data_IF_776963073928
#
_entry.id   IF_776963073928
#
_cell.length_a   1.000
_cell.length_b   1.000
_cell.length_c   1.000
_cell.angle_alpha   90.00
_cell.angle_beta   90.00
_cell.angle_gamma   90.00
#
_symmetry.space_group_name_H-M   'P 1'
#
loop_
_entity.id
_entity.type
_entity.pdbx_description
1 polymer ?
#
# COMPACT_ATOMS: atom_id res chain seq x y z
N UNK A 1 7.68 -19.10 1.22
CA UNK A 1 7.53 -17.97 0.25
C UNK A 1 8.49 -17.66 -0.41
N UNK A 2 8.55 -17.34 -1.89
CA UNK A 2 9.74 -17.11 -2.95
C UNK A 2 9.67 -15.48 -3.00
N UNK A 3 10.90 -15.17 -2.28
CA UNK A 3 10.79 -13.75 -2.26
C UNK A 3 11.53 -13.27 -3.62
N UNK A 4 10.94 -12.90 -4.92
CA UNK A 4 11.01 -12.93 -5.96
C UNK A 4 11.99 -11.31 -6.16
N UNK A 5 12.90 -11.07 -6.82
CA UNK A 5 13.68 -9.93 -6.74
C UNK A 5 12.69 -9.32 -7.29
N UNK A 6 11.89 -7.92 -6.79
CA UNK A 6 10.87 -7.08 -7.45
C UNK A 6 10.92 -6.48 -8.78
N UNK A 7 12.63 -5.62 -9.02
CA UNK A 7 12.81 -5.19 -9.93
C UNK A 7 13.01 -5.99 -10.90
N UNK A 8 13.74 -7.40 -10.82
CA UNK A 8 13.89 -8.20 -11.91
C UNK A 8 12.44 -8.53 -12.68
N UNK A 9 11.58 -8.92 -11.58
CA UNK A 9 9.91 -9.34 -12.35
C UNK A 9 9.57 -8.19 -12.75
N UNK A 10 9.03 -6.56 -12.33
CA UNK A 10 8.92 -5.29 -13.11
C UNK A 10 9.79 -5.10 -14.28
N UNK A 11 11.02 -5.55 -14.62
CA UNK A 11 11.20 -5.49 -15.95
C UNK A 11 10.89 -6.69 -17.00
N UNK A 12 10.65 -7.66 -17.12
CA UNK A 12 10.09 -8.43 -17.28
C UNK A 12 7.54 -7.73 -17.36
N UNK A 13 7.58 -7.45 -16.64
CA UNK A 13 6.46 -6.45 -16.57
C UNK A 13 6.06 -5.38 -17.73
N UNK A 14 7.74 -4.96 -17.81
CA UNK A 14 8.05 -3.43 -18.54
C UNK A 14 8.00 -3.73 -20.14
N UNK A 15 8.47 -4.79 -19.85
CA UNK A 15 9.07 -5.04 -22.13
C UNK A 15 7.48 -5.96 -22.39
N UNK A 16 6.50 -6.80 -21.68
CA UNK A 16 5.39 -7.31 -21.52
C UNK A 16 4.17 -6.17 -21.80
N UNK A 17 4.33 -5.01 -21.27
CA UNK A 17 3.47 -4.16 -21.40
C UNK A 17 3.45 -2.77 -22.28
N UNK A 18 2.88 -1.74 -22.75
CA UNK A 18 3.04 -0.30 -23.10
C UNK A 18 2.71 1.14 -22.28
N UNK A 19 1.24 0.41 -21.32
CA UNK A 19 0.49 1.90 -21.12
C UNK A 19 0.45 1.51 -19.49
N UNK A 20 0.64 0.22 -18.80
CA UNK A 20 0.53 0.60 -16.93
C UNK A 20 1.57 1.21 -16.49
N UNK A 21 1.52 2.11 -15.85
CA UNK A 21 2.34 2.50 -14.37
C UNK A 21 2.95 0.96 -13.72
N UNK A 22 4.67 1.38 -13.52
CA UNK A 22 5.31 0.15 -12.76
C UNK A 22 6.25 0.33 -12.01
N UNK A 23 5.86 -0.25 -10.69
CA UNK A 23 6.68 0.40 -9.63
C UNK A 23 6.94 -0.58 -8.45
N UNK A 24 7.61 -0.73 -7.71
CA UNK A 24 7.36 -1.54 -6.16
C UNK A 24 6.18 -0.87 -5.60
N UNK A 25 5.39 -1.71 -4.92
CA UNK A 25 4.52 -1.31 -3.93
C UNK A 25 4.46 -2.29 -2.50
N UNK A 26 5.48 -2.15 -1.74
CA UNK A 26 6.63 -0.74 -2.04
C UNK A 26 7.98 -1.92 -1.27
N UNK A 27 9.36 -0.97 -1.95
CA UNK A 27 10.40 -1.01 -1.32
C UNK A 27 10.58 -0.68 -0.08
N UNK A 28 11.82 -0.85 1.07
CA UNK A 28 12.50 -0.27 2.24
C UNK A 28 13.14 0.35 2.08
N UNK A 29 13.73 1.24 3.03
CA UNK A 29 15.07 1.90 3.01
C UNK A 29 16.00 1.21 3.66
N UNK A 30 15.61 -0.02 4.22
CA UNK A 30 17.19 -0.96 4.75
C UNK A 30 17.73 -1.69 3.93
N UNK A 31 17.02 -2.91 3.30
CA UNK A 31 17.70 -3.99 2.41
C UNK A 31 18.65 -2.92 0.78
N UNK A 32 18.80 -1.76 1.13
CA UNK A 32 19.49 -1.55 -0.56
C UNK A 32 19.93 0.05 -0.05
N UNK A 33 21.16 0.66 -0.15
CA UNK A 33 21.83 1.93 -0.35
C UNK A 33 21.11 2.56 -1.43
N UNK A 34 20.97 4.16 -1.07
CA UNK A 34 19.55 4.75 -2.13
C UNK A 34 20.28 4.87 -3.52
N UNK A 35 21.42 4.86 -3.38
CA UNK A 35 22.11 5.11 -4.85
C UNK A 35 21.44 3.74 -5.58
N UNK A 36 21.53 2.71 -5.27
CA UNK A 36 21.24 1.35 -6.02
C UNK A 36 19.95 1.28 -6.06
N UNK A 37 19.06 1.68 -5.52
CA UNK A 37 17.85 1.80 -5.72
C UNK A 37 17.46 3.15 -6.60
N UNK A 38 18.12 4.23 -6.58
CA UNK A 38 17.85 5.23 -7.44
C UNK A 38 18.04 4.33 -9.21
N UNK A 39 19.34 3.92 -9.02
CA UNK A 39 20.15 3.05 -10.27
C UNK A 39 18.75 1.86 -10.80
N UNK A 40 18.12 1.21 -9.78
CA UNK A 40 17.46 -0.13 -10.46
C UNK A 40 15.92 0.57 -10.57
N UNK A 41 15.74 1.79 -10.21
CA UNK A 41 14.59 2.71 -10.50
C UNK A 41 14.69 2.82 -11.73
N UNK A 42 15.62 4.24 -12.19
CA UNK A 42 16.03 4.54 -13.56
C UNK A 42 15.85 4.05 -14.77
N UNK A 43 16.51 2.41 -14.01
CA UNK A 43 16.61 1.34 -15.68
C UNK A 43 15.19 1.01 -15.70
N UNK A 44 14.37 0.93 -14.82
CA UNK A 44 13.21 0.49 -15.00
C UNK A 44 12.30 1.57 -15.75
N UNK A 45 12.41 2.89 -15.25
CA UNK A 45 11.71 3.89 -16.10
C UNK A 45 12.14 3.93 -17.67
N UNK A 46 13.27 3.90 -17.82
CA UNK A 46 14.33 3.72 -19.02
C UNK A 46 13.56 2.53 -20.08
N UNK A 47 13.94 1.45 -19.08
CA UNK A 47 12.78 -0.25 -19.88
C UNK A 47 11.53 0.33 -20.16
N UNK A 48 10.70 1.26 -19.04
CA UNK A 48 9.12 1.19 -19.78
C UNK A 48 9.16 2.43 -20.28
N UNK A 49 10.02 3.04 -21.00
CA UNK A 49 9.37 4.35 -21.67
C UNK A 49 8.81 5.44 -20.72
N UNK A 50 9.51 5.49 -19.37
CA UNK A 50 9.19 6.81 -18.68
C UNK A 50 7.58 6.50 -17.15
N UNK A 51 7.28 4.91 -17.63
CA UNK A 51 6.12 4.55 -16.68
C UNK A 51 6.41 3.89 -15.39
N UNK A 52 7.90 4.45 -15.05
CA UNK A 52 8.03 3.71 -13.80
C UNK A 52 8.13 4.98 -12.21
N UNK A 53 7.27 4.41 -11.39
CA UNK A 53 7.59 4.99 -10.01
C UNK A 53 8.39 4.21 -8.97
N UNK A 54 8.66 5.24 -8.23
CA UNK A 54 9.02 4.29 -6.64
C UNK A 54 8.55 4.40 -5.67
N UNK A 55 8.11 3.11 -5.92
CA UNK A 55 6.81 3.28 -4.18
C UNK A 55 7.88 2.91 -2.99
N UNK A 56 7.74 3.25 -1.58
CA UNK A 56 9.11 2.88 -0.35
C UNK A 56 8.00 3.45 0.73
N UNK A 57 8.58 2.36 1.73
CA UNK A 57 7.78 2.48 3.11
C UNK A 57 9.04 2.08 4.11
N UNK A 58 8.83 2.43 5.29
CA UNK A 58 9.55 1.66 6.58
C UNK A 58 10.33 0.28 6.62
N UNK A 59 9.46 -0.54 6.14
CA UNK A 59 9.93 -1.90 5.92
C UNK A 59 8.58 -2.40 7.18
N UNK A 60 8.08 -3.81 6.19
CA UNK A 60 7.63 -4.82 7.02
C UNK A 60 7.63 -6.44 6.98
N UNK A 61 7.36 -7.04 6.93
CA UNK A 61 7.84 -8.60 6.82
C UNK A 61 8.90 -8.97 6.24
N UNK A 62 9.46 -8.14 4.89
CA UNK A 62 10.35 -8.31 4.70
C UNK A 62 11.67 -8.00 5.64
N UNK A 63 11.47 -7.13 6.39
CA UNK A 63 12.43 -6.70 7.67
C UNK A 63 12.54 -7.58 8.30
N UNK A 64 11.30 -7.93 9.28
CA UNK A 64 10.96 -8.29 10.06
C UNK A 64 11.64 -9.92 9.79
N UNK A 65 11.37 -10.27 8.64
CA UNK A 65 12.37 -11.73 8.37
C UNK A 65 13.72 -11.56 8.25
N UNK A 66 14.29 -10.63 8.59
CA UNK A 66 15.61 -10.31 8.85
C UNK A 66 16.14 -9.93 9.77
N UNK A 67 14.98 -10.05 11.41
CA UNK A 67 15.34 -9.85 12.19
C UNK A 67 15.58 -8.29 12.60
N UNK A 68 15.30 -7.33 11.64
CA UNK A 68 15.32 -6.42 11.54
C UNK A 68 14.37 -5.37 11.63
N UNK A 69 14.23 -3.79 12.42
CA UNK A 69 13.21 -3.18 13.25
C UNK A 69 12.70 -2.10 11.82
N UNK A 70 11.50 -1.88 11.51
CA UNK A 70 11.37 -0.85 10.50
C UNK A 70 11.92 0.21 10.53
N UNK A 71 12.28 1.39 9.53
CA UNK A 71 13.10 2.34 10.02
C UNK A 71 11.76 3.32 10.33
N UNK A 72 12.71 4.28 11.02
CA UNK A 72 11.92 5.46 11.24
C UNK A 72 12.01 6.54 10.78
N UNK A 73 10.87 7.67 11.09
CA UNK A 73 10.89 8.65 9.63
C UNK A 73 11.91 9.65 9.31
N UNK A 74 13.00 9.73 10.60
CA UNK A 74 14.46 10.49 9.76
C UNK A 74 14.78 9.79 8.99
N UNK A 75 15.07 8.79 8.90
CA UNK A 75 16.22 7.85 7.97
C UNK A 75 15.43 7.14 7.08
N UNK A 76 13.95 7.84 6.89
CA UNK A 76 12.83 7.43 5.71
C UNK A 76 12.88 8.81 5.19
N UNK A 77 13.15 9.87 5.70
CA UNK A 77 12.96 11.84 4.86
C UNK A 77 14.21 11.63 4.32
N UNK A 78 15.59 11.33 4.96
CA UNK A 78 16.64 11.07 4.30
C UNK A 78 16.84 10.28 3.03
N UNK A 79 16.41 8.87 3.45
CA UNK A 79 16.83 8.09 2.24
C UNK A 79 15.73 8.63 0.82
N UNK A 80 14.28 9.07 0.88
CA UNK A 80 13.73 9.53 0.27
C UNK A 80 14.44 11.21 -0.57
N UNK A 81 14.34 11.83 0.07
CA UNK A 81 15.61 12.75 -0.79
C UNK A 81 17.06 12.31 -1.06
N UNK A 82 17.64 11.32 -0.45
CA UNK A 82 18.86 11.00 -1.41
C UNK A 82 18.34 10.53 -2.75
N UNK A 83 17.40 9.43 -2.84
CA UNK A 83 16.92 9.46 -4.14
C UNK A 83 16.49 10.00 -4.84
N UNK A 84 15.23 11.08 -4.65
CA UNK A 84 14.97 12.28 -5.25
C UNK A 84 16.30 12.77 -5.93
N UNK A 85 17.25 13.35 -5.14
CA UNK A 85 18.35 14.34 -5.63
C UNK A 85 18.98 13.61 -6.67
N UNK A 86 19.19 12.45 -6.36
CA UNK A 86 19.94 11.32 -7.26
C UNK A 86 19.36 11.33 -8.52
N UNK A 87 18.14 10.82 -8.37
CA UNK A 87 17.56 11.13 -9.63
C UNK A 87 17.37 12.01 -10.87
N UNK A 88 17.39 13.35 -10.23
CA UNK A 88 17.47 14.49 -10.92
C UNK A 88 19.19 14.73 -11.32
N UNK A 89 20.18 13.80 -11.62
CA UNK A 89 21.34 13.87 -11.87
C UNK A 89 22.56 14.58 -10.94
N UNK A 90 21.83 14.87 -10.08
CA UNK A 90 22.73 15.74 -8.55
C UNK A 90 23.33 14.74 -7.95
N UNK A 91 24.51 15.26 -6.93
CA UNK A 91 25.13 14.58 -5.69
C UNK A 91 24.36 14.86 -4.55
N UNK A 92 24.10 14.00 -4.03
CA UNK A 92 23.83 14.31 -2.08
C UNK A 92 24.42 13.66 -1.39
N UNK A 93 24.74 14.40 -0.29
CA UNK A 93 25.71 13.90 0.68
C UNK A 93 24.73 12.85 1.54
N UNK A 94 24.79 11.44 2.17
CA UNK A 94 24.11 10.86 2.43
C UNK A 94 24.96 9.77 3.40
N UNK A 95 24.59 10.20 4.54
CA UNK A 95 25.46 9.86 5.85
C UNK A 95 26.68 10.27 6.00
N UNK A 96 27.39 11.58 5.56
CA UNK A 96 28.70 11.99 5.53
C UNK A 96 29.18 11.23 4.37
N UNK A 97 28.61 10.90 3.01
CA UNK A 97 29.33 10.29 2.29
C UNK A 97 28.67 11.39 0.92
N UNK A 98 29.51 11.86 -0.28
CA UNK A 98 28.87 12.31 -1.58
C UNK A 98 28.20 11.29 -2.73
N UNK A 99 27.34 10.75 -2.84
CA UNK A 99 26.76 10.18 -3.58
C UNK A 99 26.35 10.81 -4.76
N UNK A 100 26.24 10.25 -6.19
CA UNK A 100 25.83 10.73 -7.54
C UNK A 100 25.73 9.20 -8.22
N UNK A 101 25.04 9.55 -9.32
CA UNK A 101 24.67 8.57 -10.61
C UNK A 101 24.98 8.96 -11.88
N UNK A 102 25.97 9.08 -13.08
CA UNK A 102 26.47 9.74 -13.81
C UNK A 102 25.51 9.50 -15.10
N UNK A 103 24.49 9.01 -15.13
CA UNK A 103 23.54 8.49 -16.47
C UNK A 103 22.21 9.08 -15.55
N UNK A 104 22.10 8.93 -14.65
CA UNK A 104 20.50 9.69 -13.60
C UNK A 104 20.39 11.12 -14.78
N UNK A 105 19.12 11.95 -14.93
CA UNK A 105 18.45 12.96 -15.29
C UNK A 105 17.20 12.89 -15.68
N UNK A 106 16.44 12.02 -15.54
CA UNK A 106 15.16 11.28 -15.19
C UNK A 106 14.03 11.41 -13.96
N UNK A 107 13.21 12.39 -13.44
CA UNK A 107 12.38 12.25 -12.56
C UNK A 107 11.31 10.99 -12.60
N UNK A 108 11.19 10.55 -11.20
CA UNK A 108 10.61 9.03 -11.33
C UNK A 108 9.73 10.14 -10.09
N UNK A 109 8.53 9.71 -10.34
CA UNK A 109 7.50 10.04 -9.54
C UNK A 109 8.01 9.12 -7.43
N UNK A 110 7.83 9.35 -6.38
CA UNK A 110 8.12 8.90 -5.27
C UNK A 110 6.54 8.72 -4.86
N UNK A 111 6.03 7.57 -4.46
CA UNK A 111 4.83 6.91 -3.85
C UNK A 111 5.85 6.33 -2.54
N UNK A 112 4.99 6.91 -1.54
CA UNK A 112 5.28 6.72 0.08
C UNK A 112 3.72 5.83 0.43
N UNK A 113 4.59 5.07 1.26
CA UNK A 113 3.14 4.19 1.90
C UNK A 113 2.80 4.63 3.52
N UNK A 114 2.08 4.85 3.59
CA UNK A 114 1.81 5.86 5.33
C UNK A 114 0.42 5.14 5.38
N UNK A 115 0.31 4.96 6.80
CA UNK A 115 -0.89 4.77 7.43
C UNK A 115 -1.17 5.40 8.70
N UNK A 116 -0.11 6.09 9.75
CA UNK A 116 -0.32 6.56 11.11
C UNK A 116 -0.33 8.19 10.38
N UNK A 117 -0.65 8.69 10.98
CA UNK A 117 -0.77 10.40 11.39
C UNK A 117 0.29 10.96 11.13
N UNK A 118 1.55 10.53 11.53
CA UNK A 118 2.86 11.02 11.42
C UNK A 118 3.47 11.20 10.10
N UNK A 119 3.60 9.44 9.70
CA UNK A 119 3.57 9.51 8.11
C UNK A 119 2.86 9.92 7.69
N UNK A 120 1.36 10.02 7.61
CA UNK A 120 0.72 10.70 6.89
C UNK A 120 1.02 12.33 5.78
N UNK A 121 1.46 13.22 7.34
CA UNK A 121 1.79 14.18 7.09
C UNK A 121 2.65 14.15 6.26
N UNK A 122 4.13 13.44 6.60
CA UNK A 122 5.04 13.30 5.87
C UNK A 122 5.02 12.83 4.20
N UNK A 123 4.34 12.27 4.35
CA UNK A 123 3.73 11.48 3.00
C UNK A 123 3.63 13.06 1.91
N UNK A 124 2.28 13.67 2.74
CA UNK A 124 1.88 15.20 2.09
C UNK A 124 3.00 15.85 1.67
N UNK A 125 4.04 16.31 2.65
CA UNK A 125 4.66 16.82 2.32
C UNK A 125 5.95 16.89 1.48
N UNK A 126 6.25 15.20 1.23
CA UNK A 126 7.68 15.10 0.38
C UNK A 126 7.05 14.30 -0.59
N UNK A 127 6.12 13.34 -0.69
CA UNK A 127 5.96 12.41 -2.06
C UNK A 127 5.05 13.03 -2.81
N UNK A 128 5.01 12.24 -4.06
CA UNK A 128 4.02 12.63 -5.31
C UNK A 128 3.09 11.95 -5.26
N UNK A 129 2.97 10.70 -4.51
CA UNK A 129 1.78 9.59 -4.32
C UNK A 129 1.65 9.47 -3.08
N UNK A 130 0.66 8.93 -2.24
CA UNK A 130 1.03 7.94 -1.04
C UNK A 130 -0.01 6.57 -1.13
N UNK A 131 0.24 5.74 -1.03
CA UNK A 131 -0.85 4.32 -0.81
C UNK A 131 -0.90 4.63 0.88
N UNK A 132 -2.24 4.64 0.75
CA UNK A 132 -2.57 4.52 2.54
C UNK A 132 -4.00 3.20 2.58
N UNK A 133 -3.38 2.36 3.50
CA UNK A 133 -3.79 1.16 4.18
C UNK A 133 -4.60 1.26 5.59
N UNK A 134 -4.74 2.47 5.57
CA UNK A 134 -5.71 3.08 7.12
C UNK A 134 -7.27 2.12 6.76
N UNK A 135 -7.72 2.28 5.84
CA UNK A 135 -8.99 1.81 5.55
C UNK A 135 -9.79 2.65 4.16
N UNK A 136 -10.97 1.69 4.45
CA UNK A 136 -11.63 2.66 2.80
C UNK A 136 -13.20 2.93 3.16
N UNK A 137 -13.53 3.15 5.08
CA UNK A 137 -14.25 3.46 5.60
C UNK A 137 -14.66 5.38 5.09
N UNK A 138 -15.19 5.78 5.03
CA UNK A 138 -15.81 7.26 4.81
C UNK A 138 -15.17 7.85 5.60
N UNK A 139 -15.07 7.76 6.56
CA UNK A 139 -14.85 8.40 8.10
C UNK A 139 -12.91 8.28 8.08
N UNK A 140 -12.58 7.54 8.07
CA UNK A 140 -11.00 7.10 7.70
C UNK A 140 -10.73 7.71 6.64
N UNK A 141 -11.05 7.40 5.50
CA UNK A 141 -10.45 8.17 4.19
C UNK A 141 -10.68 9.66 4.51
N UNK A 142 -11.83 10.27 5.14
CA UNK A 142 -11.99 11.77 5.51
C UNK A 142 -10.63 12.39 6.30
N UNK A 143 -10.44 11.81 7.47
CA UNK A 143 -9.59 11.71 8.19
C UNK A 143 -8.18 11.52 7.47
N UNK A 144 -7.95 10.45 7.05
CA UNK A 144 -6.42 10.40 5.87
C UNK A 144 -6.17 11.01 4.80
N UNK A 145 -7.40 11.67 4.32
CA UNK A 145 -6.94 12.50 3.46
C UNK A 145 -6.61 13.82 3.72
N UNK A 146 -7.26 14.44 5.26
CA UNK A 146 -6.87 15.37 5.61
C UNK A 146 -5.55 15.80 6.28
N UNK A 147 -5.16 14.56 6.71
CA UNK A 147 -3.26 14.40 7.28
C UNK A 147 -2.57 14.84 6.50
N UNK A 148 -3.02 14.44 4.94
CA UNK A 148 -1.86 14.31 3.58
C UNK A 148 -1.68 15.90 3.36
N UNK A 149 -3.37 16.68 2.98
CA UNK A 149 -3.56 17.75 2.47
C UNK A 149 -2.90 18.91 3.50
N UNK A 150 -3.03 18.57 5.22
CA UNK A 150 -2.15 19.29 6.07
C UNK A 150 -0.83 19.16 5.79
N UNK A 151 -0.15 18.44 5.56
CA UNK A 151 1.07 17.76 4.98
C UNK A 151 1.56 18.76 4.00
N UNK A 152 0.89 18.80 3.19
CA UNK A 152 1.25 19.34 1.84
C UNK A 152 1.13 21.20 2.47
N UNK A 153 0.03 21.78 3.25
CA UNK A 153 0.04 22.94 3.76
C UNK A 153 1.21 23.31 4.70
N UNK A 154 2.17 22.23 5.23
CA UNK A 154 3.08 22.59 6.50
C UNK A 154 4.29 22.80 5.46
N UNK A 155 4.24 21.60 4.17
CA UNK A 155 5.47 21.54 3.33
C UNK A 155 5.05 23.08 2.29
N UNK A 156 4.21 24.05 2.41
CA UNK A 156 3.98 24.88 1.10
C UNK A 156 3.65 23.94 0.09
N UNK A 157 3.39 22.76 -0.24
CA UNK A 157 3.20 22.60 -1.48
C UNK A 157 1.61 22.68 -1.51
N UNK A 158 1.25 23.32 -3.06
CA UNK A 158 0.06 22.91 -3.57
C UNK A 158 -1.22 21.93 -2.96
N UNK A 159 -2.05 22.48 -2.02
CA UNK A 159 -3.45 21.48 -2.01
C UNK A 159 -3.53 20.20 -3.20
N UNK A 160 -3.50 19.09 -3.16
CA UNK A 160 -3.82 18.27 -3.92
C UNK A 160 -3.01 17.63 -5.19
N UNK A 161 -1.38 18.59 -4.58
CA UNK A 161 -0.50 17.86 -5.07
C UNK A 161 0.02 16.45 -4.85
N UNK A 162 -0.29 15.64 -3.92
CA UNK A 162 -0.39 14.73 -3.92
C UNK A 162 -1.37 13.34 -3.81
N UNK A 163 -0.91 12.37 -4.77
CA UNK A 163 -2.06 11.63 -5.15
C UNK A 163 -2.02 10.73 -4.02
N UNK A 164 -3.47 10.19 -3.96
CA UNK A 164 -3.76 9.44 -2.63
C UNK A 164 -4.35 8.09 -3.67
N UNK A 165 -3.67 7.01 -3.01
CA UNK A 165 -3.77 5.63 -3.63
C UNK A 165 -4.28 4.67 -2.54
N UNK A 166 -5.31 4.67 -2.16
CA UNK A 166 -6.20 3.36 -1.39
C UNK A 166 -5.62 1.96 -1.83
N UNK A 167 -5.23 1.39 -1.02
CA UNK A 167 -5.18 0.01 -1.03
C UNK A 167 -6.44 -1.37 -1.19
N UNK A 168 -6.55 -1.96 -0.94
CA UNK A 168 -7.63 -2.54 -1.08
C UNK A 168 -7.21 -4.29 -1.23
N UNK A 169 -7.72 -5.02 -0.66
CA UNK A 169 -8.13 -6.61 -0.66
C UNK A 169 -9.31 -6.61 -1.30
N UNK A 170 -9.35 -7.78 -2.48
CA UNK A 170 -10.61 -7.66 -3.72
C UNK A 170 -11.09 -9.02 -3.94
N UNK A 171 -11.95 -9.59 -3.33
CA UNK A 171 -12.55 -10.63 -4.38
C UNK A 171 -14.25 -9.94 -4.83
N UNK A 172 -14.58 -10.72 -5.96
CA UNK A 172 -15.70 -10.43 -6.55
C UNK A 172 -16.25 -11.80 -6.66
N UNK A 173 -17.78 -12.53 -6.38
CA UNK A 173 -18.57 -13.35 -6.58
C UNK A 173 -20.46 -12.61 -6.37
N UNK A 174 -20.82 -13.73 -7.03
CA UNK A 174 -22.53 -13.24 -7.55
C UNK A 174 -22.79 -13.43 -5.76
N UNK A 175 -22.24 -13.98 -4.49
CA UNK A 175 -22.91 -14.02 -3.15
C UNK A 175 -21.48 -12.95 -2.53
N UNK A 176 -22.14 -11.99 -1.74
CA UNK A 176 -21.13 -11.85 -0.73
C UNK A 176 -20.54 -12.21 0.14
N UNK A 177 -21.21 -13.45 0.65
CA UNK A 177 -20.64 -13.94 1.90
C UNK A 177 -19.52 -15.23 0.98
N UNK A 178 -19.57 -16.09 -0.04
CA UNK A 178 -18.70 -16.58 -0.88
C UNK A 178 -17.36 -15.26 -1.06
N UNK A 179 -17.47 -14.59 -1.51
CA UNK A 179 -16.61 -13.64 -1.65
C UNK A 179 -15.87 -13.34 -0.29
N UNK A 180 -16.23 -12.70 0.54
CA UNK A 180 -15.75 -12.75 1.79
C UNK A 180 -15.15 -13.91 2.69
N UNK A 181 -15.93 -14.79 2.60
CA UNK A 181 -14.76 -16.21 3.38
C UNK A 181 -13.55 -17.02 1.80
N UNK A 182 -13.60 -16.34 1.11
CA UNK A 182 -12.22 -16.77 0.44
C UNK A 182 -10.95 -15.69 1.02
N UNK A 183 -11.69 -14.95 1.25
CA UNK A 183 -10.93 -13.45 1.81
C UNK A 183 -10.58 -13.40 3.45
N UNK A 184 -11.17 -13.96 4.31
CA UNK A 184 -11.26 -13.63 5.70
C UNK A 184 -9.97 -13.70 6.17
N UNK A 185 -9.16 -14.74 5.90
CA UNK A 185 -7.45 -14.61 6.14
C UNK A 185 -6.63 -13.08 5.81
N UNK A 186 -7.16 -12.50 4.95
CA UNK A 186 -6.41 -11.62 4.12
C UNK A 186 -6.99 -10.20 5.26
N UNK A 187 -8.17 -10.54 5.11
CA UNK A 187 -8.91 -9.31 6.66
C UNK A 187 -8.86 -9.45 8.02
N UNK A 188 -8.28 -10.56 8.16
CA UNK A 188 -7.39 -10.70 9.89
C UNK A 188 -5.61 -10.60 9.53
N UNK A 189 -5.09 -10.25 8.22
CA UNK A 189 -3.74 -9.90 8.13
C UNK A 189 -3.91 -8.72 7.92
N UNK A 190 -4.79 -7.83 7.41
CA UNK A 190 -4.94 -6.55 7.05
C UNK A 190 -5.32 -5.67 8.57
N UNK A 191 -6.15 -6.28 9.32
CA UNK A 191 -6.56 -5.63 11.17
C UNK A 191 -5.62 -5.84 11.55
N UNK A 192 -4.42 -7.17 11.65
CA UNK A 192 -2.93 -7.02 12.35
C UNK A 192 -2.49 -6.07 12.21
N UNK A 193 -2.20 -5.58 11.05
CA UNK A 193 -1.16 -4.79 10.16
C UNK A 193 -1.87 -3.55 10.83
N UNK A 194 -3.22 -3.12 11.02
CA UNK A 194 -3.42 -1.90 10.46
C UNK A 194 -3.39 -1.46 12.54
N UNK A 195 -3.54 -2.45 13.18
CA UNK A 195 -3.93 -2.25 14.21
C UNK A 195 -2.79 -2.64 15.89
N UNK A 196 -1.60 -3.05 14.48
CA UNK A 196 -0.77 -3.51 15.63
C UNK A 196 -0.28 -2.58 16.99
N UNK A 197 0.15 -1.28 16.93
CA UNK A 197 1.00 -0.95 17.41
C UNK A 197 0.07 0.27 18.63
N UNK A 198 -1.12 0.47 18.13
CA UNK A 198 -2.17 1.65 18.99
C UNK A 198 -3.85 1.28 18.30
N UNK A 199 -4.83 1.54 18.67
CA UNK A 199 -5.96 1.67 18.50
C UNK A 199 -6.14 3.19 18.38
N UNK A 200 -5.03 4.37 18.73
CA UNK A 200 -5.43 5.91 18.92
C UNK A 200 -5.03 6.21 17.36
N UNK A 201 -6.24 6.95 17.40
CA UNK A 201 -6.46 7.82 16.23
C UNK A 201 -6.54 6.97 14.79
N UNK A 202 -7.41 5.82 15.02
CA UNK A 202 -7.66 4.68 14.23
C UNK A 202 -8.81 4.69 13.62
N UNK A 203 -10.08 4.94 14.39
CA UNK A 203 -11.46 4.98 14.33
C UNK A 203 -12.03 3.15 14.26
N UNK A 204 -11.33 3.09 15.45
CA UNK A 204 -11.95 1.29 15.87
C UNK A 204 -13.02 1.20 17.05
N UNK A 205 -14.42 1.60 16.62
CA UNK A 205 -15.87 1.41 17.12
C UNK A 205 -15.51 0.89 19.10
N UNK A 206 -15.99 1.99 20.02
CA UNK A 206 -15.59 1.02 21.20
C UNK A 206 -15.69 -0.22 21.97
N UNK A 207 -17.13 -0.51 20.65
CA UNK A 207 -17.76 -2.05 21.41
C UNK A 207 -16.41 -3.13 20.40
N UNK A 208 -15.86 -2.41 19.76
CA UNK A 208 -14.96 -3.64 18.43
C UNK A 208 -13.45 -3.69 19.31
N UNK A 209 -13.32 -2.76 20.37
CA UNK A 209 -11.28 -2.98 20.44
C UNK A 209 -11.11 -3.89 21.14
N UNK A 210 -12.15 -4.55 22.39
CA UNK A 210 -11.19 -5.69 22.57
C UNK A 210 -11.06 -6.91 21.87
N UNK A 211 -12.53 -7.16 20.82
CA UNK A 211 -11.93 -7.95 19.39
C UNK A 211 -10.55 -7.80 18.94
N UNK A 212 -10.65 -6.40 18.70
CA UNK A 212 -9.48 -6.05 17.69
C UNK A 212 -7.83 -6.44 18.39
N UNK A 213 -7.91 -5.88 20.18
CA UNK A 213 -7.05 -6.14 20.62
C UNK A 213 -6.72 -7.82 20.49
N UNK A 214 -7.52 -8.93 20.45
CA UNK A 214 -7.81 -10.36 20.94
C UNK A 214 -6.85 -10.92 19.33
N UNK A 215 -7.63 -10.33 18.32
CA UNK A 215 -7.09 -10.42 17.14
C UNK A 215 -5.20 -10.15 16.93
N UNK A 216 -4.87 -9.23 17.77
CA UNK A 216 -3.25 -9.08 17.79
C UNK A 216 -2.27 -10.30 18.55
N UNK A 217 -3.37 -10.56 19.89
CA UNK A 217 -2.56 -12.05 20.49
C UNK A 217 -3.06 -13.21 19.56
N UNK A 218 -3.84 -13.26 19.44
CA UNK A 218 -3.90 -14.62 18.43
C UNK A 218 -3.48 -14.97 17.11
N UNK A 219 -2.95 -13.94 16.33
CA UNK A 219 -2.97 -13.83 14.98
C UNK A 219 -1.22 -14.93 14.80
N UNK A 220 -1.74 -15.59 13.80
CA UNK A 220 -0.34 -16.38 13.48
C UNK A 220 0.27 -16.14 11.96
N UNK A 221 1.41 -15.60 12.42
CA UNK A 221 2.32 -15.17 11.61
C UNK A 221 2.93 -15.88 9.99
N UNK A 222 2.80 -16.85 10.86
CA UNK A 222 3.56 -18.16 9.69
C UNK A 222 2.33 -18.20 8.68
N UNK A 223 0.88 -18.32 8.97
CA UNK A 223 -0.35 -18.51 8.25
C UNK A 223 -0.56 -17.23 7.59
N UNK A 224 0.35 -16.09 7.31
CA UNK A 224 -0.16 -14.98 6.91
C UNK A 224 -0.40 -14.99 5.95
N UNK A 225 -1.89 -14.85 4.98
CA UNK A 225 -2.18 -14.65 3.91
C UNK A 225 -2.64 -16.04 3.15
N UNK A 226 -2.28 -17.23 4.22
CA UNK A 226 -2.55 -18.05 3.11
C UNK A 226 -4.17 -18.87 3.02
N UNK A 227 -4.23 -18.96 1.54
CA UNK A 227 -5.92 -19.65 1.26
C UNK A 227 -6.03 -20.70 1.92
N UNK A 228 -7.67 -21.02 1.85
CA UNK A 228 -7.55 -22.06 2.86
C UNK A 228 -8.32 -21.94 4.41
N UNK A 229 -8.44 -22.89 4.76
CA UNK A 229 -9.05 -23.17 6.26
C UNK A 229 -7.54 -22.96 7.22
N UNK A 230 -7.56 -22.04 7.58
CA UNK A 230 -6.43 -21.47 8.83
C UNK A 230 -7.01 -20.91 9.85
N UNK A 231 -5.71 -21.22 10.92
CA UNK A 231 -6.08 -20.33 12.13
C UNK A 231 -6.62 -18.95 11.87
N UNK A 232 -5.96 -18.14 11.10
CA UNK A 232 -6.28 -16.59 10.81
C UNK A 232 -7.56 -16.58 10.01
N UNK A 233 -7.72 -17.61 9.09
CA UNK A 233 -9.07 -17.48 8.69
C UNK A 233 -10.65 -17.51 9.63
N UNK A 234 -10.52 -18.35 10.74
CA UNK A 234 -11.41 -18.34 11.60
C UNK A 234 -11.60 -17.31 12.57
N UNK A 235 -9.93 -16.86 12.62
CA UNK A 235 -10.55 -15.42 13.72
C UNK A 235 -10.79 -14.53 13.79
N UNK A 236 -11.48 -13.94 12.62
CA UNK A 236 -12.29 -13.33 12.36
C UNK A 236 -13.81 -13.21 12.47
N UNK A 237 -14.11 -14.79 12.36
CA UNK A 237 -15.10 -14.61 12.78
C UNK A 237 -15.74 -14.98 14.66
N UNK A 238 -15.00 -16.25 14.76
CA UNK A 238 -15.00 -16.26 15.88
C UNK A 238 -14.78 -15.00 17.21
N UNK A 239 -14.15 -13.93 16.49
CA UNK A 239 -14.31 -12.24 17.34
C UNK A 239 -15.09 -11.59 16.81
N UNK A 240 -15.74 -11.94 15.79
CA UNK A 240 -17.20 -11.47 15.31
C UNK A 240 -16.50 -10.44 14.71
N UNK A 241 -15.43 -10.04 14.19
CA UNK A 241 -14.90 -8.62 13.44
C UNK A 241 -14.87 -9.19 11.73
N UNK A 242 -15.27 -10.21 11.40
CA UNK A 242 -15.42 -10.19 9.73
C UNK A 242 -16.39 -9.50 8.65
N UNK A 243 -17.59 -8.70 9.34
CA UNK A 243 -17.87 -7.40 8.00
C UNK A 243 -17.34 -5.80 8.51
N UNK A 244 -16.82 -6.17 10.17
CA UNK A 244 -15.96 -4.56 10.04
C UNK A 244 -14.72 -4.83 9.31
N UNK A 245 -14.00 -6.05 9.23
CA UNK A 245 -12.80 -5.75 8.36
C UNK A 245 -12.92 -5.69 6.85
N UNK A 246 -14.25 -6.38 6.51
CA UNK A 246 -14.48 -6.60 5.18
C UNK A 246 -14.49 -5.13 5.18
N UNK A 247 -15.79 -4.07 5.69
CA UNK A 247 -16.29 -3.10 5.03
C UNK A 247 -15.31 -2.09 5.43
N UNK A 248 -13.86 -2.08 5.92
CA UNK A 248 -12.54 -1.40 6.55
C UNK A 248 -11.52 -1.59 5.29
N UNK A 249 -11.57 -3.08 5.14
CA UNK A 249 -9.88 -3.45 4.09
C UNK A 249 -10.03 -4.07 2.65
N UNK A 250 -11.18 -4.30 2.52
CA UNK A 250 -11.86 -4.69 1.27
C UNK A 250 -13.11 -3.88 0.16
N UNK A 251 -12.36 -4.65 -0.86
CA UNK A 251 -13.58 -3.99 -2.05
C UNK A 251 -14.21 -5.49 -2.24
N UNK A 252 -15.38 -5.68 -1.85
CA UNK A 252 -15.54 -7.12 -1.47
C UNK A 252 -17.15 -7.28 -1.89
N UNK A 253 -17.06 -8.62 -2.19
CA UNK A 253 -19.26 -9.33 -2.42
C UNK A 253 -19.71 -8.99 -4.04
N UNK A 254 -20.41 -8.55 -4.40
CA UNK A 254 -21.30 -8.27 -5.51
C UNK A 254 -20.43 -7.56 -6.42
N UNK A 255 -21.00 -7.30 -8.03
CA UNK A 255 -20.35 -6.37 -8.86
C UNK A 255 -20.96 -5.00 -8.17
N UNK A 256 -22.01 -4.63 -7.95
CA UNK A 256 -22.78 -3.93 -7.71
C UNK A 256 -22.46 -3.24 -6.17
N UNK A 257 -22.00 -4.29 -5.27
CA UNK A 257 -21.34 -3.66 -3.80
C UNK A 257 -20.32 -3.33 -4.00
N UNK A 258 -19.69 -4.21 -5.31
CA UNK A 258 -17.40 -3.88 -5.22
C UNK A 258 -18.02 -2.32 -5.89
N UNK A 259 -18.77 -2.06 -7.16
CA UNK A 259 -19.08 -0.87 -7.98
C UNK A 259 -19.33 0.18 -6.75
N UNK A 260 -20.01 0.08 -5.96
CA UNK A 260 -20.82 1.23 -4.72
C UNK A 260 -19.75 1.84 -4.16
N UNK A 261 -19.12 0.44 -3.59
CA UNK A 261 -17.85 0.68 -2.85
C UNK A 261 -16.71 1.69 -3.39
N UNK A 262 -16.55 1.16 -4.38
CA UNK A 262 -15.21 2.26 -5.49
C UNK A 262 -15.48 3.53 -5.73
N UNK A 263 -17.04 3.91 -5.90
CA UNK A 263 -17.64 4.87 -6.16
C UNK A 263 -17.53 6.46 -4.76
N UNK A 264 -17.87 5.47 -3.80
CA UNK A 264 -17.65 6.05 -2.35
C UNK A 264 -16.04 6.24 -2.06
N UNK A 265 -15.51 5.24 -2.15
CA UNK A 265 -13.79 5.56 -2.10
C UNK A 265 -13.21 6.98 -3.18
N UNK A 266 -14.05 6.75 -4.49
CA UNK A 266 -13.54 8.20 -5.19
C UNK A 266 -14.03 9.28 -4.68
N UNK A 267 -15.29 9.37 -4.30
CA UNK A 267 -15.79 10.86 -3.73
C UNK A 267 -15.18 11.03 -2.31
N UNK A 268 -14.40 9.97 -1.65
CA UNK A 268 -13.63 10.78 -0.55
C UNK A 268 -12.41 11.22 -0.91
N UNK A 269 -11.93 11.08 -2.12
CA UNK A 269 -10.93 12.21 -3.06
C UNK A 269 -9.65 11.32 -2.61
N UNK A 270 -9.77 10.04 -2.98
CA UNK A 270 -8.89 9.32 -3.84
C UNK A 270 -8.66 9.39 -5.47
N UNK A 271 -7.33 9.27 -5.56
CA UNK A 271 -7.31 9.13 -6.65
C UNK A 271 -7.51 7.86 -7.69
N UNK A 272 -6.67 6.87 -7.33
CA UNK A 272 -6.32 5.61 -7.48
C UNK A 272 -6.63 4.38 -6.19
N UNK A 273 -6.67 3.23 -6.87
CA UNK A 273 -7.33 2.13 -5.94
C UNK A 273 -6.26 0.97 -6.45
N UNK A 274 -5.54 0.61 -5.48
CA UNK A 274 -4.36 -0.29 -5.39
C UNK A 274 -5.21 -1.93 -5.24
N UNK A 275 -5.77 -2.50 -5.84
CA UNK A 275 -6.32 -4.11 -5.48
C UNK A 275 -5.67 -5.07 -5.58
N UNK A 276 -5.59 -5.96 -4.10
CA UNK A 276 -4.83 -7.63 -4.33
C UNK A 276 -6.10 -8.21 -4.61
N UNK A 277 -6.34 -8.63 -6.12
CA UNK A 277 -6.97 -9.62 -6.25
C UNK A 277 -6.57 -11.01 -5.19
N UNK A 278 -7.27 -11.75 -4.46
CA UNK A 278 -7.30 -12.85 -3.41
C UNK A 278 -8.24 -13.58 -3.61
N UNK A 279 -8.39 -14.48 -4.36
CA UNK A 279 -8.48 -15.82 -4.97
C UNK A 279 -7.94 -17.09 -5.25
N UNK A 280 -8.12 -18.17 -5.03
CA UNK A 280 -7.98 -19.68 -5.64
C UNK A 280 -7.67 -19.19 -7.53
N UNK A 281 -8.66 -18.57 -8.16
CA UNK A 281 -8.73 -18.07 -9.44
C UNK A 281 -8.55 -16.52 -9.57
N UNK A 282 -7.29 -15.58 -8.93
CA UNK A 282 -7.31 -14.57 -9.39
C UNK A 282 -7.26 -13.50 -10.35
N UNK A 283 -6.71 -14.64 -11.73
CA UNK A 283 -7.06 -13.94 -13.32
C UNK A 283 -8.87 -13.52 -13.45
N UNK A 284 -9.51 -14.76 -12.81
CA UNK A 284 -11.04 -14.87 -12.86
C UNK A 284 -11.28 -13.31 -12.13
N UNK A 285 -10.84 -12.75 -10.61
CA UNK A 285 -11.11 -11.98 -10.22
C UNK A 285 -10.64 -10.40 -10.81
N UNK A 286 -9.66 -10.30 -11.11
CA UNK A 286 -9.19 -9.54 -12.16
C UNK A 286 -10.22 -9.12 -13.66
N UNK A 287 -10.61 -10.42 -13.99
CA UNK A 287 -11.45 -9.95 -15.25
C UNK A 287 -12.89 -9.42 -15.06
N UNK A 288 -13.44 -10.26 -14.24
CA UNK A 288 -14.93 -9.58 -13.72
C UNK A 288 -15.02 -8.12 -13.04
N UNK A 289 -13.72 -7.99 -12.36
CA UNK A 289 -13.78 -6.48 -11.75
C UNK A 289 -13.44 -5.41 -12.83
N UNK A 290 -12.82 -6.03 -14.33
CA UNK A 290 -12.89 -4.96 -15.11
C UNK A 290 -13.93 -4.95 -15.73
N UNK A 291 -14.84 -6.43 -15.62
CA UNK A 291 -16.04 -5.71 -16.84
C UNK A 291 -16.90 -5.68 -16.30
N UNK A 292 -17.17 -5.95 -14.97
CA UNK A 292 -18.90 -5.47 -14.30
C UNK A 292 -18.46 -4.77 -13.23
N UNK A 293 -17.12 -4.12 -13.00
CA UNK A 293 -17.07 -2.72 -11.89
C UNK A 293 -16.27 -1.71 -13.16
N UNK A 294 -15.23 -1.61 -12.99
CA UNK A 294 -14.65 -0.77 -13.94
C UNK A 294 -15.04 -0.51 -15.43
N UNK A 295 -15.45 -1.39 -15.99
CA UNK A 295 -16.25 -0.26 -17.29
C UNK A 295 -17.69 -0.14 -17.17
N UNK A 296 -18.44 0.02 -15.75
CA UNK A 296 -19.74 0.84 -15.17
C UNK A 296 -18.89 2.11 -14.27
N UNK A 297 -17.86 2.18 -14.22
CA UNK A 297 -17.42 3.73 -13.26
C UNK A 297 -17.62 4.98 -14.43
#
# INVERSE_FOLDING_TARGET
MCILVRYLSLSVVANATSKVRIGPTVTNVLTRHPAVAASAIATLNELSEGRAFFGIGSGDSAILNLGLRPANMIDMREYIQAVRVILSGKSYDYRGRSIHVQWSGNTVPIVMSAEGPKTLHMAGGIADAVIVHSGLTKDVLADTVSRIREGERIAGRPEGSTEIWAFAKCNISDKREDAVDEIKMALAASGHHAFRFTLEGKNVPEDLKEAVMALQGEYVPKEHEQLGETRNSALSDELGLTDFLADRFAVVGTPDECLEKVRTIREAGVDSLLILAISSDSDNIIRRFGQEVIARL
#
